data_IF_234915341923
#
_entry.id   IF_234915341923
#
_cell.length_a   1.000
_cell.length_b   1.000
_cell.length_c   1.000
_cell.angle_alpha   90.00
_cell.angle_beta   90.00
_cell.angle_gamma   90.00
#
_symmetry.space_group_name_H-M   'P 1'
#
loop_
_entity.id
_entity.type
_entity.pdbx_description
1 polymer ?
#
# COMPACT_ATOMS: atom_id res chain seq x y z
N UNK A 1 12.45 7.61 -30.70
CA UNK A 1 11.33 7.39 -29.85
C UNK A 1 11.41 5.38 -28.86
N UNK A 2 12.74 5.67 -28.65
CA UNK A 2 12.80 4.13 -27.51
C UNK A 2 13.07 4.87 -26.02
N UNK A 3 13.42 6.07 -25.92
CA UNK A 3 13.59 6.96 -23.95
C UNK A 3 11.69 6.84 -23.78
N UNK A 4 10.68 6.97 -24.41
CA UNK A 4 9.53 7.40 -23.97
C UNK A 4 9.24 6.31 -23.35
N UNK A 5 9.08 4.89 -24.36
CA UNK A 5 8.74 3.69 -23.74
C UNK A 5 9.59 3.00 -22.27
N UNK A 6 10.92 3.60 -21.95
CA UNK A 6 11.94 3.11 -20.99
C UNK A 6 10.95 4.25 -19.91
N UNK A 7 10.51 5.41 -19.89
CA UNK A 7 10.15 5.61 -18.85
C UNK A 7 8.85 5.97 -18.00
N UNK A 8 7.88 5.00 -19.57
CA UNK A 8 6.40 4.43 -19.09
C UNK A 8 7.03 3.35 -18.37
N UNK A 9 7.77 2.30 -18.76
CA UNK A 9 7.68 1.32 -17.39
C UNK A 9 8.75 1.36 -16.39
N UNK A 10 9.13 2.45 -16.15
CA UNK A 10 9.54 3.09 -14.91
C UNK A 10 8.70 3.74 -13.87
N UNK A 11 7.47 4.33 -14.56
CA UNK A 11 6.60 4.88 -13.83
C UNK A 11 6.09 3.68 -13.64
N UNK A 12 5.32 2.93 -13.79
CA UNK A 12 4.65 1.84 -13.98
C UNK A 12 5.02 0.97 -12.59
N UNK A 13 6.65 0.44 -12.38
CA UNK A 13 7.42 -0.02 -11.84
C UNK A 13 7.25 0.85 -9.95
N UNK A 14 7.05 2.35 -9.81
CA UNK A 14 6.93 3.05 -9.20
C UNK A 14 5.89 3.35 -8.62
N UNK A 15 4.57 3.05 -8.96
CA UNK A 15 3.26 2.91 -8.00
C UNK A 15 3.18 1.76 -7.76
N UNK A 16 3.62 0.26 -8.13
CA UNK A 16 3.79 -0.56 -7.17
C UNK A 16 4.47 -0.58 -5.97
N UNK A 17 5.24 0.10 -5.71
CA UNK A 17 6.04 0.56 -4.78
C UNK A 17 5.22 1.44 -3.50
N UNK A 18 5.12 2.73 -4.71
CA UNK A 18 4.82 4.16 -3.51
C UNK A 18 3.41 3.68 -3.35
N UNK A 19 2.26 3.08 -3.84
CA UNK A 19 1.06 3.03 -3.24
C UNK A 19 0.78 1.94 -1.70
N UNK A 20 1.68 0.89 -1.48
CA UNK A 20 1.99 0.10 -0.66
C UNK A 20 2.66 0.89 0.50
N UNK A 21 3.43 1.98 -0.02
CA UNK A 21 4.31 2.59 1.34
C UNK A 21 3.49 3.78 1.99
N UNK A 22 2.57 4.37 1.11
CA UNK A 22 1.58 5.30 1.50
C UNK A 22 0.50 4.41 2.48
N UNK A 23 -0.10 3.54 1.86
CA UNK A 23 -0.75 2.59 2.85
C UNK A 23 -0.55 2.36 4.11
N UNK A 24 0.86 1.73 4.38
CA UNK A 24 1.83 1.56 5.40
C UNK A 24 1.75 2.61 6.10
N UNK A 25 2.23 3.99 5.20
CA UNK A 25 2.26 5.10 6.70
C UNK A 25 0.79 5.43 7.37
N UNK A 26 0.19 5.49 6.77
CA UNK A 26 -1.68 5.97 7.09
C UNK A 26 -2.01 4.59 7.96
N UNK A 27 -1.86 3.96 7.72
CA UNK A 27 -2.21 2.35 8.38
C UNK A 27 -1.35 2.28 9.80
N UNK A 28 -0.23 2.95 9.95
CA UNK A 28 0.73 2.61 10.92
C UNK A 28 0.64 4.33 11.70
N UNK A 29 0.49 4.81 11.30
CA UNK A 29 -0.27 6.31 12.19
C UNK A 29 -1.69 6.24 12.74
N UNK A 30 -2.21 5.43 11.75
CA UNK A 30 -3.63 5.17 12.89
C UNK A 30 -4.01 4.28 13.44
N UNK A 31 -2.89 3.20 13.33
CA UNK A 31 -2.62 2.24 14.98
C UNK A 31 -1.96 2.89 15.75
N UNK A 32 -1.39 3.81 16.08
CA UNK A 32 -0.55 4.59 16.96
C UNK A 32 -1.37 5.47 17.44
N UNK A 33 -2.15 6.15 16.56
CA UNK A 33 -3.46 6.96 17.25
C UNK A 33 -4.38 6.37 17.96
N UNK A 34 -4.64 5.02 17.21
CA UNK A 34 -6.01 3.99 17.60
C UNK A 34 -5.68 3.59 18.92
N UNK A 35 -4.55 3.24 18.76
CA UNK A 35 -3.76 2.86 20.50
C UNK A 35 -3.24 3.34 21.53
N UNK A 36 -2.79 4.91 21.15
CA UNK A 36 -2.67 5.78 22.52
C UNK A 36 -3.85 6.32 22.33
N UNK A 37 -4.98 6.08 22.40
CA UNK A 37 -5.73 7.10 22.33
C UNK A 37 -7.21 6.72 22.58
N UNK A 38 -6.91 4.67 22.56
CA UNK A 38 -7.91 3.92 22.40
C UNK A 38 -9.26 4.26 21.84
N UNK A 39 -8.88 5.11 20.41
CA UNK A 39 -9.68 5.07 19.60
C UNK A 39 -10.27 3.71 18.70
N UNK A 40 -11.56 3.34 18.59
CA UNK A 40 -12.01 2.02 18.37
C UNK A 40 -12.12 2.42 16.71
N UNK A 41 -12.28 3.38 16.15
CA UNK A 41 -12.11 3.94 14.94
C UNK A 41 -11.10 3.97 13.98
N UNK A 42 -10.15 4.88 14.58
CA UNK A 42 -9.06 4.77 14.11
C UNK A 42 -8.23 3.03 14.26
N UNK A 43 -8.45 2.54 15.18
CA UNK A 43 -7.78 1.42 15.32
C UNK A 43 -8.79 0.24 13.95
N UNK A 44 -9.74 0.46 13.43
CA UNK A 44 -10.75 -0.33 12.67
C UNK A 44 -10.52 0.19 10.96
N UNK A 45 -9.73 1.66 11.18
CA UNK A 45 -9.52 2.19 9.62
C UNK A 45 -7.72 1.91 9.78
N UNK A 46 -7.11 1.39 10.64
CA UNK A 46 -5.75 0.85 10.70
C UNK A 46 -5.81 -0.72 10.57
N UNK A 47 -6.47 -1.43 11.04
CA UNK A 47 -6.83 -2.40 10.17
C UNK A 47 -7.25 -3.16 8.82
N UNK A 48 -8.32 -2.07 8.27
CA UNK A 48 -8.71 -2.01 7.01
C UNK A 48 -7.38 -1.81 6.33
N UNK A 49 -6.68 -0.55 6.45
CA UNK A 49 -5.37 -0.27 5.80
C UNK A 49 -4.32 -2.22 5.31
N UNK A 50 -4.33 -2.38 6.79
CA UNK A 50 -3.17 -3.29 6.69
C UNK A 50 -3.87 -4.62 5.72
N UNK A 51 -5.55 -4.72 5.62
CA UNK A 51 -6.08 -5.98 5.53
C UNK A 51 -6.05 -5.43 3.92
N UNK A 52 -6.34 -4.12 3.20
CA UNK A 52 -6.14 -3.84 1.48
C UNK A 52 -4.38 -3.73 1.19
N UNK A 53 -3.72 -3.70 2.39
CA UNK A 53 -2.45 -4.14 1.93
C UNK A 53 -2.00 -5.63 1.83
N UNK A 54 -2.37 -6.65 2.69
CA UNK A 54 -2.57 -7.86 2.47
C UNK A 54 -3.28 -8.16 1.10
N UNK A 55 -4.22 -7.54 0.66
CA UNK A 55 -4.61 -7.84 -0.52
C UNK A 55 -3.77 -7.53 -2.00
N UNK A 56 -3.62 -6.48 -1.33
CA UNK A 56 -2.71 -5.93 -2.65
C UNK A 56 -1.40 -7.03 -3.65
N UNK A 57 -0.99 -7.13 -1.81
CA UNK A 57 0.12 -8.12 -2.35
C UNK A 57 0.26 -9.46 -2.69
N UNK A 58 -1.20 -9.86 -2.36
CA UNK A 58 -2.13 -11.30 -2.75
C UNK A 58 -2.12 -10.84 -4.31
N UNK A 59 -2.69 -10.37 -4.60
CA UNK A 59 -2.93 -9.99 -6.07
C UNK A 59 -1.53 -9.60 -7.08
N UNK A 60 -0.36 -8.74 -6.39
CA UNK A 60 0.58 -8.66 -6.76
C UNK A 60 1.31 -10.28 -6.68
N UNK A 61 1.23 -10.78 -6.11
CA UNK A 61 2.27 -12.09 -5.65
C UNK A 61 1.46 -13.06 -7.72
N UNK A 62 0.23 -13.03 -7.09
CA UNK A 62 -0.83 -14.05 -8.20
C UNK A 62 -0.14 -13.65 -9.53
N UNK A 63 0.15 -12.19 -9.63
CA UNK A 63 0.16 -11.83 -11.06
C UNK A 63 1.60 -11.66 -11.90
N UNK A 64 2.73 -12.05 -10.52
CA UNK A 64 3.82 -12.42 -10.60
C UNK A 64 4.39 -13.64 -10.99
N UNK A 65 3.63 -14.62 -10.52
CA UNK A 65 3.24 -15.59 -10.41
C UNK A 65 2.96 -16.58 -11.80
N UNK A 66 2.37 -15.94 -12.71
CA UNK A 66 1.54 -16.48 -13.63
C UNK A 66 2.12 -16.08 -14.77
#
# INVERSE_FOLDING_TARGET
MKRISENVIIIEQLWVILVPLLLALVGISCLLVGVAKRDRVSLLVSGSCFLALFVLFSIYSFMVSS
#
